data_IF_335482850766
#
_entry.id   IF_335482850766
#
_cell.length_a   1.000
_cell.length_b   1.000
_cell.length_c   1.000
_cell.angle_alpha   90.00
_cell.angle_beta   90.00
_cell.angle_gamma   90.00
#
_symmetry.space_group_name_H-M   'P 1'
#
loop_
_entity.id
_entity.type
_entity.pdbx_description
1 polymer ?
#
# COMPACT_ATOMS: atom_id res chain seq x y z
N UNK A 1 28.45 4.19 10.99
CA UNK A 1 28.16 3.73 9.54
C UNK A 1 27.87 2.55 10.05
N UNK A 2 27.79 1.49 11.13
CA UNK A 2 27.62 0.49 11.43
C UNK A 2 26.41 -0.27 11.98
N UNK A 3 26.24 0.49 12.92
CA UNK A 3 24.96 1.09 13.17
C UNK A 3 23.43 1.41 12.82
N UNK A 4 24.01 2.35 11.46
CA UNK A 4 22.99 2.42 10.43
C UNK A 4 22.54 1.04 9.57
N UNK A 5 23.41 0.38 9.36
CA UNK A 5 23.73 -0.78 8.64
C UNK A 5 22.44 -2.24 9.20
N UNK A 6 23.14 -1.92 10.50
CA UNK A 6 22.45 -3.34 11.11
C UNK A 6 20.90 -2.62 11.51
N UNK A 7 20.37 -1.37 11.81
CA UNK A 7 19.28 -0.97 11.75
C UNK A 7 18.56 -1.51 10.48
N UNK A 8 18.99 -0.76 9.39
CA UNK A 8 18.33 -1.27 8.12
C UNK A 8 18.22 -2.43 8.06
N UNK A 9 19.32 -3.38 8.20
CA UNK A 9 19.39 -5.11 8.13
C UNK A 9 17.84 -5.88 9.07
N UNK A 10 18.52 -4.85 10.42
CA UNK A 10 16.80 -5.49 10.97
C UNK A 10 15.30 -5.00 10.35
N UNK A 11 15.87 -4.22 9.91
CA UNK A 11 14.28 -3.62 9.36
C UNK A 11 13.97 -4.57 8.23
N UNK A 12 14.93 -4.65 7.26
CA UNK A 12 14.56 -5.26 5.88
C UNK A 12 14.72 -6.56 6.44
N UNK A 13 14.58 -7.33 7.14
CA UNK A 13 14.77 -8.91 7.54
C UNK A 13 13.19 -8.99 8.09
N UNK A 14 12.64 -7.52 9.50
CA UNK A 14 11.41 -7.39 9.57
C UNK A 14 10.08 -7.26 8.56
N UNK A 15 10.88 -6.68 8.07
CA UNK A 15 9.46 -6.37 6.75
C UNK A 15 9.50 -7.93 5.35
N UNK A 16 10.34 -8.19 5.16
CA UNK A 16 10.64 -9.79 4.08
C UNK A 16 9.39 -10.54 4.94
N UNK A 17 10.35 -10.77 6.29
CA UNK A 17 9.53 -11.59 7.47
C UNK A 17 8.03 -11.40 7.46
N UNK A 18 7.55 -10.30 7.45
CA UNK A 18 5.95 -10.01 7.48
C UNK A 18 5.08 -9.88 6.48
N UNK A 19 6.18 -9.79 5.42
CA UNK A 19 4.95 -10.33 3.82
C UNK A 19 5.17 -11.14 4.07
N UNK A 20 6.28 -12.47 4.10
CA UNK A 20 5.90 -13.67 4.23
C UNK A 20 4.44 -14.58 4.78
N UNK A 21 4.80 -14.02 6.48
CA UNK A 21 4.07 -14.49 7.39
C UNK A 21 2.49 -14.10 6.66
N UNK A 22 1.86 -12.77 6.60
CA UNK A 22 0.69 -12.14 7.03
C UNK A 22 0.68 -11.09 5.87
N UNK A 23 1.47 -11.02 4.77
CA UNK A 23 1.16 -10.46 3.47
C UNK A 23 1.21 -8.66 3.89
N UNK A 24 0.50 -7.75 3.47
CA UNK A 24 0.39 -6.58 3.62
C UNK A 24 0.16 -6.45 5.17
N UNK A 25 -0.88 -6.99 5.68
CA UNK A 25 -0.71 -7.10 6.97
C UNK A 25 0.25 -7.36 8.37
N UNK A 26 0.98 -8.14 7.60
CA UNK A 26 1.88 -8.91 8.20
C UNK A 26 2.79 -7.96 8.44
N UNK A 27 3.38 -7.19 7.16
CA UNK A 27 4.12 -6.39 7.01
C UNK A 27 3.77 -5.29 7.96
N UNK A 28 2.61 -4.50 8.17
CA UNK A 28 2.20 -3.72 9.04
C UNK A 28 2.50 -4.00 10.20
N UNK A 29 2.37 -4.83 11.04
CA UNK A 29 2.11 -5.26 12.34
C UNK A 29 3.61 -5.62 12.64
N UNK A 30 4.55 -6.30 12.16
CA UNK A 30 6.13 -6.15 12.10
C UNK A 30 6.86 -5.14 11.83
N UNK A 31 6.56 -4.02 11.18
CA UNK A 31 7.16 -2.75 11.35
C UNK A 31 7.26 -2.11 12.59
N UNK A 32 5.81 -1.88 13.45
CA UNK A 32 5.57 -1.22 14.38
C UNK A 32 6.22 -2.09 15.45
N UNK A 33 5.92 -3.36 15.77
CA UNK A 33 7.15 -4.26 16.32
C UNK A 33 8.39 -4.00 16.24
N UNK A 34 8.99 -3.76 15.12
CA UNK A 34 10.01 -3.49 14.50
C UNK A 34 10.77 -2.05 15.09
N UNK A 35 9.69 -0.36 14.72
CA UNK A 35 10.11 0.20 15.23
C UNK A 35 10.43 0.48 17.25
N UNK A 36 9.14 -0.53 17.74
CA UNK A 36 9.44 -0.76 18.73
C UNK A 36 10.92 -1.39 19.41
N UNK A 37 11.36 -2.45 18.75
CA UNK A 37 12.67 -2.72 19.21
C UNK A 37 13.90 -1.74 19.26
N UNK A 38 13.43 -1.05 17.93
CA UNK A 38 14.50 -0.01 17.56
C UNK A 38 14.58 1.45 18.63
N UNK A 39 13.40 1.87 18.94
CA UNK A 39 13.06 2.81 20.21
C UNK A 39 13.94 2.28 21.45
N UNK A 40 13.40 1.51 22.06
CA UNK A 40 13.36 0.78 23.09
C UNK A 40 15.06 0.04 23.05
N UNK A 41 15.66 -0.32 21.91
CA UNK A 41 17.07 -1.50 22.30
C UNK A 41 18.16 -0.34 21.61
N UNK A 42 17.75 0.04 20.55
CA UNK A 42 18.84 0.90 19.52
C UNK A 42 18.91 2.25 20.10
N UNK A 43 17.81 2.95 21.17
CA UNK A 43 17.54 4.04 21.64
C UNK A 43 17.38 5.58 20.62
N UNK A 44 17.41 5.13 19.65
CA UNK A 44 16.83 6.00 18.20
C UNK A 44 15.66 7.14 18.50
N UNK A 45 16.04 8.04 18.72
CA UNK A 45 15.03 9.17 19.01
C UNK A 45 13.61 9.18 17.76
N UNK A 46 12.33 9.07 18.38
CA UNK A 46 11.54 9.41 17.55
C UNK A 46 11.44 10.09 16.57
N UNK A 47 11.32 9.43 15.21
CA UNK A 47 10.95 10.21 14.37
C UNK A 47 9.58 11.08 14.29
N UNK A 48 9.15 12.26 13.27
CA UNK A 48 8.18 12.96 13.38
C UNK A 48 6.60 12.00 12.62
N UNK A 49 5.84 12.30 12.75
CA UNK A 49 5.01 11.57 12.30
C UNK A 49 4.91 11.51 10.83
N UNK A 50 4.50 10.93 10.01
CA UNK A 50 4.93 11.32 8.34
C UNK A 50 2.68 11.89 8.20
N UNK A 51 3.33 13.28 8.66
CA UNK A 51 1.83 14.03 8.41
C UNK A 51 1.29 14.19 6.63
N UNK A 52 1.98 14.27 5.98
CA UNK A 52 1.85 14.45 4.47
C UNK A 52 0.92 13.04 3.76
N UNK A 53 2.25 12.37 4.11
CA UNK A 53 2.00 10.72 3.05
C UNK A 53 0.31 10.59 3.89
N UNK A 54 0.08 10.72 5.16
CA UNK A 54 -1.31 10.38 6.01
C UNK A 54 -2.48 11.11 5.17
N UNK A 55 -2.14 12.76 4.90
CA UNK A 55 -2.65 13.03 4.13
C UNK A 55 -3.62 13.11 2.65
N UNK A 56 -2.53 12.30 1.98
CA UNK A 56 -2.71 11.93 0.66
C UNK A 56 -3.59 10.62 0.60
N UNK A 57 -3.01 9.89 1.62
CA UNK A 57 -4.08 8.36 1.83
C UNK A 57 -5.38 8.66 1.96
N UNK A 58 -5.56 9.71 2.78
CA UNK A 58 -6.96 9.91 3.27
C UNK A 58 -7.56 10.70 2.08
N UNK A 59 -7.17 11.78 1.20
CA UNK A 59 -7.55 12.42 0.37
C UNK A 59 -8.04 11.90 -0.88
N UNK A 60 -7.51 10.29 -1.14
CA UNK A 60 -7.14 9.82 -2.55
C UNK A 60 -8.22 8.68 -1.85
N UNK A 61 -8.49 7.97 -0.39
CA UNK A 61 -9.63 7.34 -0.33
C UNK A 61 -10.84 8.04 -0.06
N UNK A 62 -11.09 9.41 0.34
CA UNK A 62 -12.31 9.98 -0.22
C UNK A 62 -12.78 10.06 -1.38
N UNK A 63 -11.75 10.76 -2.04
CA UNK A 63 -11.95 11.17 -3.68
C UNK A 63 -12.21 9.67 -4.67
N UNK A 64 -11.43 8.92 -3.75
CA UNK A 64 -12.15 7.12 -4.81
C UNK A 64 -13.39 6.98 -3.70
N UNK A 65 -13.45 6.89 -2.87
CA UNK A 65 -14.73 6.64 -2.26
C UNK A 65 -16.21 7.27 -2.88
N UNK A 66 -15.50 8.80 -3.07
CA UNK A 66 -16.86 9.24 -3.46
C UNK A 66 -17.23 9.03 -5.46
N UNK A 67 -16.00 8.52 -6.32
CA UNK A 67 -16.12 7.90 -7.25
C UNK A 67 -16.92 6.89 -7.27
N UNK A 68 -16.89 6.07 -6.35
CA UNK A 68 -17.77 4.46 -6.15
C UNK A 68 -18.83 4.76 -5.64
N UNK A 69 -19.15 5.53 -4.56
CA UNK A 69 -20.63 6.35 -4.67
C UNK A 69 -21.18 6.91 -5.59
N UNK A 70 -21.11 7.57 -6.48
CA UNK A 70 -21.53 8.04 -7.13
C UNK A 70 -21.49 7.51 -8.28
N UNK A 71 -21.20 6.04 -8.78
CA UNK A 71 -21.03 5.38 -9.67
C UNK A 71 -20.45 5.79 -10.89
N UNK A 72 -19.24 7.05 -10.76
CA UNK A 72 -18.06 7.42 -11.44
C UNK A 72 -17.19 6.11 -11.82
N UNK A 73 -17.05 5.10 -10.97
CA UNK A 73 -15.88 4.00 -11.77
C UNK A 73 -16.34 3.00 -12.45
N UNK A 74 -18.05 2.67 -12.04
CA UNK A 74 -18.61 1.84 -13.49
C UNK A 74 -18.99 2.19 -14.24
N UNK A 75 -19.27 4.03 -14.82
CA UNK A 75 -18.79 4.67 -15.67
C UNK A 75 -18.28 4.42 -16.45
N UNK A 76 -17.07 4.07 -15.76
CA UNK A 76 -15.49 4.55 -16.58
C UNK A 76 -15.43 3.37 -17.14
N UNK A 77 -15.52 2.01 -16.27
CA UNK A 77 -15.16 0.37 -16.91
C UNK A 77 -16.38 0.44 -18.08
N UNK A 78 -16.97 0.40 -18.05
CA UNK A 78 -18.35 0.24 -19.24
C UNK A 78 -18.18 0.96 -20.36
N UNK A 79 -17.08 2.40 -20.48
CA UNK A 79 -16.54 3.19 -21.55
C UNK A 79 -15.58 2.59 -22.04
N UNK A 80 -14.35 2.27 -20.93
CA UNK A 80 -13.69 1.41 -21.50
C UNK A 80 -13.60 0.06 -21.74
N UNK A 81 -14.72 -0.66 -21.04
CA UNK A 81 -15.27 -2.04 -22.42
C UNK A 81 -15.33 -1.99 -23.96
N UNK A 82 -16.72 -0.72 -23.73
CA UNK A 82 -17.02 -0.09 -25.23
C UNK A 82 -15.64 0.00 -25.80
N UNK A 83 -14.69 1.02 -25.25
CA UNK A 83 -13.92 0.90 -26.58
C UNK A 83 -13.06 -0.16 -27.13
N UNK A 84 -12.89 -1.08 -26.07
CA UNK A 84 -11.95 -2.35 -26.09
C UNK A 84 -12.36 -3.28 -26.89
N UNK A 85 -13.72 -3.71 -26.86
CA UNK A 85 -14.91 -4.33 -27.50
C UNK A 85 -14.69 -3.89 -29.08
N UNK A 86 -14.74 -2.63 -29.73
CA UNK A 86 -15.05 -2.10 -30.60
C UNK A 86 -13.03 -2.21 -31.31
N UNK A 87 -12.33 -2.20 -30.67
CA UNK A 87 -10.86 -2.82 -31.68
C UNK A 87 -11.00 -4.85 -30.99
N UNK A 88 -11.04 -5.26 -30.33
CA UNK A 88 -10.73 -6.57 -30.40
C UNK A 88 -11.59 -7.17 -29.33
N UNK A 89 -12.41 -8.40 -29.88
CA UNK A 89 -13.82 -8.83 -28.84
C UNK A 89 -13.22 -9.74 -28.05
N UNK A 90 -11.77 -10.42 -28.05
CA UNK A 90 -11.47 -11.53 -27.50
C UNK A 90 -10.72 -11.29 -26.21
N UNK A 91 -10.13 -9.68 -25.92
CA UNK A 91 -9.84 -9.48 -24.43
C UNK A 91 -10.60 -9.05 -23.70
N UNK A 92 -12.04 -9.08 -24.25
CA UNK A 92 -13.13 -8.73 -23.39
C UNK A 92 -13.34 -9.50 -22.72
N UNK A 93 -13.49 -10.83 -23.43
CA UNK A 93 -13.74 -12.10 -22.63
C UNK A 93 -12.94 -12.77 -21.68
N UNK A 94 -11.34 -12.04 -21.21
CA UNK A 94 -10.62 -12.86 -20.46
C UNK A 94 -10.77 -11.49 -19.43
N UNK A 95 -11.10 -10.39 -19.49
CA UNK A 95 -11.32 -9.21 -17.99
C UNK A 95 -12.62 -9.52 -17.66
N UNK A 96 -13.35 -10.33 -18.22
CA UNK A 96 -14.73 -10.02 -17.12
C UNK A 96 -14.88 -11.43 -16.29
N UNK A 97 -13.53 -12.39 -16.55
CA UNK A 97 -13.65 -13.99 -15.95
C UNK A 97 -12.66 -14.09 -14.65
#
# INVERSE_FOLDING_TARGET
>A
MIMLILEVLIMAVLVIYGLKIGGALGVGILSILGLFIMIFIFQIPIGKAPVIPVMIILAIGIAGGLLEASGGLDYLVHHAGKLIEKKNHRLLLLFLL
#
